data_IF_212038859814
#
_entry.id   IF_212038859814
#
_cell.length_a   1.000
_cell.length_b   1.000
_cell.length_c   1.000
_cell.angle_alpha   90.00
_cell.angle_beta   90.00
_cell.angle_gamma   90.00
#
_symmetry.space_group_name_H-M   'P 1'
#
loop_
_entity.id
_entity.type
_entity.pdbx_description
1 polymer ?
#
# COMPACT_ATOMS: atom_id res chain seq x y z
N UNK A 1 -62.89 -43.12 -78.35
CA UNK A 1 -64.36 -42.12 -77.61
C UNK A 1 -63.54 -41.60 -76.54
N UNK A 2 -63.84 -40.30 -75.74
CA UNK A 2 -63.48 -39.46 -74.65
C UNK A 2 -63.52 -40.07 -73.39
N UNK A 3 -63.26 -39.62 -72.25
CA UNK A 3 -63.05 -39.91 -71.13
C UNK A 3 -62.04 -40.67 -70.22
N UNK A 4 -61.10 -40.21 -69.17
CA UNK A 4 -60.78 -38.93 -68.23
C UNK A 4 -59.69 -38.87 -67.69
N UNK A 5 -59.30 -37.74 -67.35
CA UNK A 5 -58.02 -37.21 -66.57
C UNK A 5 -58.61 -37.56 -65.04
N UNK A 6 -57.49 -37.74 -64.45
CA UNK A 6 -57.51 -38.21 -62.73
C UNK A 6 -56.03 -37.79 -62.69
N UNK A 7 -55.64 -36.27 -62.08
CA UNK A 7 -54.32 -35.85 -61.64
C UNK A 7 -54.06 -36.93 -60.15
N UNK A 8 -53.01 -37.64 -59.72
CA UNK A 8 -53.15 -37.84 -58.47
C UNK A 8 -51.88 -37.47 -58.13
N UNK A 9 -52.02 -35.98 -57.11
CA UNK A 9 -51.10 -35.29 -56.52
C UNK A 9 -50.62 -36.06 -55.22
N UNK A 10 -48.96 -36.29 -55.66
CA UNK A 10 -48.46 -37.29 -55.01
C UNK A 10 -47.68 -36.36 -53.63
N UNK A 11 -48.58 -36.79 -52.53
CA UNK A 11 -47.90 -35.64 -51.27
C UNK A 11 -46.67 -35.89 -50.71
N UNK A 12 -45.55 -34.86 -51.13
CA UNK A 12 -44.56 -35.27 -50.75
C UNK A 12 -44.47 -34.81 -48.99
N UNK A 13 -44.68 -36.07 -48.45
CA UNK A 13 -44.70 -35.83 -46.60
C UNK A 13 -42.56 -35.44 -46.65
N UNK A 14 -42.22 -34.46 -45.86
CA UNK A 14 -41.04 -34.14 -45.73
C UNK A 14 -40.62 -35.18 -44.32
N UNK A 15 -39.86 -36.21 -44.43
CA UNK A 15 -39.40 -36.75 -43.54
C UNK A 15 -37.93 -36.07 -42.83
N UNK A 16 -38.71 -35.29 -42.04
CA UNK A 16 -38.05 -34.59 -40.93
C UNK A 16 -37.09 -35.79 -40.31
N UNK A 17 -35.85 -36.09 -40.72
CA UNK A 17 -34.83 -36.26 -40.31
C UNK A 17 -34.68 -35.88 -39.10
N UNK A 18 -34.52 -36.25 -37.94
CA UNK A 18 -34.09 -35.99 -36.71
C UNK A 18 -32.31 -36.29 -36.68
N UNK A 19 -31.73 -35.37 -37.05
CA UNK A 19 -29.92 -35.53 -36.91
C UNK A 19 -30.18 -35.24 -35.53
N UNK A 20 -29.71 -36.96 -34.83
CA UNK A 20 -29.40 -36.80 -33.63
C UNK A 20 -27.77 -36.11 -33.71
N UNK A 21 -28.33 -34.81 -33.05
CA UNK A 21 -26.87 -34.31 -32.70
C UNK A 21 -25.98 -34.71 -31.31
N UNK A 22 -25.54 -35.44 -32.08
CA UNK A 22 -24.27 -35.80 -30.78
C UNK A 22 -23.96 -34.86 -30.23
N UNK A 23 -24.33 -34.39 -28.98
CA UNK A 23 -24.02 -33.60 -28.67
C UNK A 23 -22.96 -34.73 -27.44
N UNK A 24 -21.87 -34.49 -27.88
CA UNK A 24 -20.58 -34.98 -27.15
C UNK A 24 -20.25 -33.46 -26.66
N UNK A 25 -20.73 -32.69 -25.40
CA UNK A 25 -20.10 -32.45 -24.88
C UNK A 25 -18.45 -32.46 -24.13
N UNK A 26 -18.29 -31.95 -25.31
CA UNK A 26 -16.56 -31.88 -25.30
C UNK A 26 -16.49 -30.94 -23.61
N UNK A 27 -16.23 -31.62 -22.53
CA UNK A 27 -15.94 -31.09 -21.21
C UNK A 27 -14.82 -29.65 -20.74
N UNK A 28 -14.24 -29.28 -22.17
CA UNK A 28 -12.82 -28.61 -21.78
C UNK A 28 -13.02 -27.30 -22.40
N UNK A 29 -14.36 -26.67 -22.84
CA UNK A 29 -14.58 -25.33 -23.46
C UNK A 29 -14.73 -24.29 -22.69
N UNK A 30 -15.30 -23.96 -21.43
CA UNK A 30 -15.09 -23.06 -20.53
C UNK A 30 -14.25 -23.07 -19.20
N UNK A 31 -12.96 -23.02 -19.55
CA UNK A 31 -11.88 -22.98 -18.74
C UNK A 31 -11.52 -21.18 -18.34
N UNK A 32 -11.84 -21.03 -17.11
CA UNK A 32 -12.05 -19.71 -16.70
C UNK A 32 -10.97 -18.82 -16.94
N UNK A 33 -10.74 -17.63 -17.66
CA UNK A 33 -9.29 -16.93 -18.02
C UNK A 33 -8.58 -16.61 -16.77
N UNK A 34 -7.50 -17.42 -16.32
CA UNK A 34 -6.63 -17.08 -15.25
C UNK A 34 -6.14 -15.98 -16.13
N UNK A 35 -5.91 -15.10 -14.87
CA UNK A 35 -5.11 -13.96 -14.70
C UNK A 35 -4.12 -13.90 -13.84
N UNK A 36 -2.95 -12.77 -14.04
CA UNK A 36 -2.12 -12.04 -13.15
C UNK A 36 -1.98 -11.00 -13.24
N UNK A 37 -2.05 -10.30 -12.22
CA UNK A 37 -1.91 -8.45 -12.16
C UNK A 37 -0.49 -8.59 -11.29
N UNK A 38 0.67 -8.22 -11.73
CA UNK A 38 1.59 -7.33 -11.53
C UNK A 38 2.50 -6.62 -12.71
N UNK A 39 3.82 -6.13 -12.36
CA UNK A 39 4.19 -5.45 -13.01
C UNK A 39 4.69 -5.83 -14.30
N UNK A 40 5.09 -7.60 -14.37
CA UNK A 40 5.54 -8.09 -15.60
C UNK A 40 4.27 -8.42 -16.65
N UNK A 41 2.84 -8.33 -15.88
CA UNK A 41 1.56 -8.81 -16.31
C UNK A 41 0.11 -6.80 -16.87
N UNK A 42 1.11 -6.04 -16.53
CA UNK A 42 0.64 -4.76 -16.74
C UNK A 42 -0.41 -4.49 -15.38
N UNK A 43 -0.01 -4.64 -14.05
CA UNK A 43 -0.26 -4.27 -12.95
C UNK A 43 0.10 -3.55 -12.64
N UNK A 44 0.30 -3.54 -11.31
CA UNK A 44 1.45 -2.54 -10.06
C UNK A 44 2.55 -2.36 -10.59
N UNK A 45 3.23 -1.55 -10.95
CA UNK A 45 4.86 -1.24 -11.33
C UNK A 45 5.62 -1.87 -10.28
N UNK A 46 5.44 -1.75 -8.84
CA UNK A 46 6.01 -1.69 -7.72
C UNK A 46 6.16 -3.15 -7.06
N UNK A 47 5.07 -3.95 -8.00
CA UNK A 47 4.46 -5.33 -7.11
C UNK A 47 5.05 -6.37 -8.54
N UNK A 48 5.61 -7.66 -7.74
CA UNK A 48 6.11 -8.53 -9.26
C UNK A 48 5.80 -10.23 -8.09
N UNK A 49 4.84 -11.03 -8.95
CA UNK A 49 5.11 -11.62 -8.76
C UNK A 49 6.14 -13.01 -9.05
N UNK A 50 7.03 -13.86 -8.34
CA UNK A 50 8.07 -14.89 -8.79
C UNK A 50 7.85 -16.49 -8.81
N UNK A 51 8.68 -16.87 -9.59
CA UNK A 51 9.16 -18.39 -9.42
C UNK A 51 8.72 -19.01 -8.26
N UNK A 52 7.82 -20.39 -7.59
CA UNK A 52 7.60 -20.73 -8.97
C UNK A 52 6.22 -20.77 -9.90
N UNK A 53 5.44 -19.29 -9.24
CA UNK A 53 3.90 -19.46 -9.51
C UNK A 53 4.26 -18.72 -10.78
N UNK A 54 4.86 -17.39 -10.86
CA UNK A 54 5.41 -16.62 -12.10
C UNK A 54 6.73 -17.23 -12.69
N UNK A 55 6.77 -16.98 -13.91
CA UNK A 55 7.83 -16.35 -14.63
C UNK A 55 9.10 -15.54 -13.88
N UNK A 56 10.33 -15.49 -14.08
CA UNK A 56 11.57 -14.76 -13.24
C UNK A 56 11.32 -13.56 -13.67
N UNK A 57 10.79 -12.40 -13.17
CA UNK A 57 10.59 -10.32 -14.17
C UNK A 57 11.96 -10.26 -14.03
N UNK A 58 12.55 -9.44 -14.60
CA UNK A 58 13.36 -8.58 -14.45
C UNK A 58 12.99 -6.84 -13.83
N UNK A 59 13.22 -6.56 -12.25
CA UNK A 59 12.83 -5.57 -12.13
C UNK A 59 13.88 -4.42 -11.55
N UNK A 60 13.68 -3.70 -11.45
CA UNK A 60 14.96 -2.07 -11.22
C UNK A 60 14.83 -1.20 -10.03
N UNK A 61 13.43 -1.83 -9.39
CA UNK A 61 13.36 -0.71 -7.99
C UNK A 61 14.06 -1.52 -6.96
N UNK A 62 14.32 -0.88 -5.66
CA UNK A 62 14.99 -1.16 -4.51
C UNK A 62 13.57 -2.07 -3.57
N UNK A 63 14.09 -3.33 -3.29
CA UNK A 63 13.35 -3.68 -1.96
C UNK A 63 12.98 -3.25 -0.92
N UNK A 64 11.87 -3.22 -0.88
CA UNK A 64 11.25 -2.52 0.36
C UNK A 64 10.83 -4.19 1.50
N UNK A 65 11.68 -4.16 2.43
CA UNK A 65 11.65 -4.82 3.48
C UNK A 65 11.01 -4.63 4.54
N UNK A 66 10.21 -3.09 4.66
CA UNK A 66 9.48 -2.74 5.77
C UNK A 66 7.96 -2.55 4.98
N UNK A 67 7.70 -3.32 3.75
CA UNK A 67 6.35 -3.70 3.44
C UNK A 67 6.25 -4.88 4.58
N UNK A 68 4.54 -4.26 4.91
CA UNK A 68 3.62 -5.40 5.81
C UNK A 68 2.43 -6.21 4.72
N UNK A 69 2.62 -6.90 3.68
CA UNK A 69 1.51 -7.55 2.90
C UNK A 69 0.83 -8.61 3.97
N UNK A 70 -0.56 -8.54 3.46
CA UNK A 70 -1.10 -9.52 3.77
C UNK A 70 -1.30 -10.96 2.18
N UNK A 71 -1.57 -12.02 2.34
CA UNK A 71 -1.93 -13.02 1.37
C UNK A 71 -3.27 -13.19 1.29
N UNK A 72 -3.96 -13.41 0.78
CA UNK A 72 -5.37 -13.83 0.83
C UNK A 72 -5.69 -14.97 -0.58
N UNK A 73 -6.30 -16.28 0.21
CA UNK A 73 -6.63 -17.33 -1.05
C UNK A 73 -8.27 -17.27 -0.92
N UNK A 74 -8.79 -17.21 -2.06
CA UNK A 74 -10.05 -17.83 -2.15
C UNK A 74 -10.70 -18.76 -3.56
N UNK A 75 -11.46 -18.84 -3.43
CA UNK A 75 -12.05 -19.40 -4.18
C UNK A 75 -13.00 -18.57 -5.48
N UNK A 76 -12.95 -18.31 -6.79
CA UNK A 76 -13.20 -17.28 -7.19
C UNK A 76 -14.74 -17.43 -7.95
N UNK A 77 -15.83 -17.14 -7.10
CA UNK A 77 -17.13 -17.43 -7.89
C UNK A 77 -17.81 -15.86 -8.21
N UNK A 78 -17.65 -15.89 -10.19
CA UNK A 78 -18.19 -14.50 -10.45
C UNK A 78 -17.12 -13.65 -9.71
N UNK A 79 -17.66 -12.43 -9.68
CA UNK A 79 -16.76 -11.30 -9.44
C UNK A 79 -16.11 -11.29 -7.65
N UNK A 80 -16.59 -12.24 -7.71
CA UNK A 80 -16.31 -12.23 -6.03
C UNK A 80 -15.28 -13.06 -5.66
N UNK A 81 -14.17 -12.88 -4.14
CA UNK A 81 -13.34 -13.41 -3.42
C UNK A 81 -13.66 -13.62 -2.41
N UNK A 82 -14.27 -14.75 -1.98
CA UNK A 82 -14.32 -15.25 -0.43
C UNK A 82 -13.41 -15.98 -0.03
N UNK A 83 -12.79 -15.29 0.83
CA UNK A 83 -11.49 -15.60 1.59
C UNK A 83 -11.31 -17.09 2.31
N UNK A 84 -10.63 -17.81 1.79
CA UNK A 84 -10.84 -19.38 2.50
C UNK A 84 -9.37 -19.02 3.54
N UNK A 85 -8.40 -18.80 3.13
CA UNK A 85 -7.27 -18.22 4.19
C UNK A 85 -6.35 -16.74 4.16
N UNK A 86 -5.90 -16.31 5.40
CA UNK A 86 -4.94 -15.18 4.95
C UNK A 86 -3.63 -15.12 6.01
N UNK A 87 -2.72 -14.72 5.09
CA UNK A 87 -1.77 -15.23 6.21
C UNK A 87 -0.92 -13.35 5.96
N UNK A 88 -0.18 -13.32 7.31
CA UNK A 88 0.41 -11.96 7.35
C UNK A 88 1.81 -12.06 7.97
N UNK A 89 2.75 -11.41 7.76
CA UNK A 89 4.04 -11.07 8.83
C UNK A 89 3.93 -11.24 10.00
N UNK A 90 3.03 -11.16 10.75
CA UNK A 90 2.73 -10.98 12.43
C UNK A 90 2.12 -12.28 13.14
N UNK A 91 1.00 -12.94 11.73
CA UNK A 91 0.05 -13.63 12.90
C UNK A 91 -0.07 -15.07 12.32
N UNK A 92 0.76 -15.62 12.50
CA UNK A 92 0.61 -17.18 11.92
C UNK A 92 -0.99 -17.74 11.75
N UNK A 93 -1.17 -18.37 10.86
CA UNK A 93 -2.22 -18.50 10.34
C UNK A 93 -2.03 -20.08 9.76
N UNK A 94 -2.76 -21.22 10.12
CA UNK A 94 -2.97 -22.37 8.80
C UNK A 94 -1.43 -22.76 8.64
N UNK A 95 -0.27 -22.95 10.05
CA UNK A 95 0.66 -23.14 10.15
C UNK A 95 1.79 -22.70 9.12
N UNK A 96 1.17 -21.40 8.69
CA UNK A 96 2.22 -20.74 7.98
C UNK A 96 2.24 -18.85 8.40
N UNK A 97 3.27 -18.11 8.17
CA UNK A 97 3.49 -16.51 8.35
C UNK A 97 4.01 -16.17 6.75
N UNK A 98 4.23 -14.92 6.33
CA UNK A 98 4.90 -14.36 5.66
C UNK A 98 6.01 -14.26 5.88
N UNK A 99 7.34 -14.54 5.23
CA UNK A 99 8.37 -14.19 5.66
C UNK A 99 9.53 -13.86 4.59
N UNK A 100 9.81 -12.60 4.99
CA UNK A 100 10.96 -11.64 3.99
C UNK A 100 12.18 -12.25 3.84
N UNK A 101 12.98 -12.68 3.06
CA UNK A 101 14.04 -13.03 2.67
C UNK A 101 15.15 -11.80 2.16
N UNK A 102 16.00 -11.25 2.46
CA UNK A 102 16.23 -9.76 1.91
C UNK A 102 17.29 -9.88 1.60
N UNK A 103 18.47 -11.23 1.19
CA UNK A 103 19.66 -11.05 0.23
C UNK A 103 18.62 -11.85 -0.93
N UNK A 104 17.89 -12.47 -1.31
CA UNK A 104 16.72 -12.72 -2.21
C UNK A 104 16.02 -11.60 -2.56
N UNK A 105 15.66 -11.08 -2.07
CA UNK A 105 14.59 -9.61 -2.05
C UNK A 105 13.27 -9.84 -2.64
N UNK A 106 12.93 -11.05 -1.58
CA UNK A 106 11.53 -11.52 -1.81
C UNK A 106 10.65 -11.85 -0.45
N UNK A 107 9.53 -11.90 -0.33
CA UNK A 107 8.78 -12.17 0.92
C UNK A 107 7.91 -13.74 0.15
N UNK A 108 7.61 -14.46 0.79
CA UNK A 108 7.52 -15.67 0.71
C UNK A 108 6.09 -15.98 2.00
N UNK A 109 5.25 -16.93 1.42
CA UNK A 109 4.53 -18.09 2.39
C UNK A 109 4.58 -19.06 1.48
N UNK A 110 3.86 -20.60 2.22
CA UNK A 110 3.57 -21.98 1.41
C UNK A 110 2.05 -22.01 1.70
N UNK A 111 1.39 -21.90 0.82
CA UNK A 111 0.15 -22.44 0.86
C UNK A 111 0.15 -24.11 0.77
N UNK A 112 -0.09 -24.97 1.72
CA UNK A 112 -0.42 -25.96 2.35
C UNK A 112 -2.13 -26.59 1.91
N UNK A 113 -2.40 -27.43 0.43
CA UNK A 113 -3.17 -26.93 -0.24
C UNK A 113 -4.32 -28.30 0.49
N UNK A 114 -3.33 -29.25 0.99
CA UNK A 114 -3.94 -30.27 1.70
C UNK A 114 -4.96 -29.77 3.09
N UNK A 115 -4.15 -28.98 3.53
CA UNK A 115 -5.16 -28.23 4.90
C UNK A 115 -6.25 -28.14 4.42
N UNK A 116 -7.10 -27.83 3.32
CA UNK A 116 -8.22 -26.99 3.25
C UNK A 116 -9.38 -28.07 2.73
N UNK A 117 -10.61 -27.88 2.39
CA UNK A 117 -11.46 -28.72 1.66
C UNK A 117 -11.31 -27.64 0.07
N UNK A 118 -10.44 -28.22 -0.70
CA UNK A 118 -10.95 -27.58 -1.94
C UNK A 118 -11.03 -28.20 -3.03
N UNK A 119 -11.44 -27.49 -3.79
CA UNK A 119 -12.37 -28.31 -5.23
C UNK A 119 -11.59 -28.45 -6.43
N UNK A 120 -11.11 -29.59 -6.81
CA UNK A 120 -10.07 -29.55 -8.12
C UNK A 120 -10.91 -28.87 -9.44
N UNK A 121 -10.26 -28.51 -10.77
CA UNK A 121 -10.78 -27.72 -11.57
C UNK A 121 -11.83 -26.37 -11.13
N UNK A 122 -11.31 -26.32 -9.79
CA UNK A 122 -11.96 -24.83 -9.38
C UNK A 122 -10.76 -24.11 -9.32
N UNK A 123 -11.38 -22.70 -10.02
CA UNK A 123 -10.06 -21.08 -9.83
C UNK A 123 -10.02 -20.98 -8.54
N UNK A 124 -8.59 -20.42 -8.08
CA UNK A 124 -8.51 -19.59 -6.77
C UNK A 124 -8.03 -18.11 -6.89
N UNK A 125 -7.97 -17.22 -6.46
CA UNK A 125 -7.48 -16.12 -6.57
C UNK A 125 -6.25 -16.19 -4.72
N UNK A 126 -4.54 -15.83 -5.57
CA UNK A 126 -3.73 -15.46 -4.56
C UNK A 126 -3.72 -13.61 -4.60
N UNK A 127 -4.48 -13.46 -3.60
CA UNK A 127 -4.50 -11.77 -3.86
C UNK A 127 -3.45 -10.91 -2.85
N UNK A 128 -2.83 -10.35 -2.94
CA UNK A 128 -1.76 -9.36 -2.18
C UNK A 128 -2.28 -8.25 -1.56
N UNK A 129 -2.09 -7.63 -0.75
CA UNK A 129 -2.84 -6.62 -0.14
C UNK A 129 -1.55 -5.67 0.72
N UNK A 130 -1.48 -4.76 0.76
CA UNK A 130 -0.81 -3.59 1.25
C UNK A 130 -1.77 -2.68 2.12
N UNK A 131 -1.62 -2.58 3.34
CA UNK A 131 -2.78 -1.55 3.89
C UNK A 131 -4.05 -1.83 3.55
N UNK A 132 -4.50 -3.04 3.11
CA UNK A 132 -6.00 -3.10 2.89
C UNK A 132 -6.45 -2.94 1.42
N UNK A 133 -4.77 -2.59 0.44
CA UNK A 133 -5.38 -2.46 -0.86
C UNK A 133 -5.11 -3.81 -1.44
N UNK A 134 -5.53 -4.65 -2.51
CA UNK A 134 -4.78 -4.90 -3.57
C UNK A 134 -4.20 -4.81 -4.54
N UNK A 135 -2.79 -4.93 -4.25
CA UNK A 135 -1.60 -4.64 -4.79
C UNK A 135 -1.40 -5.36 -6.17
N UNK A 136 -1.42 -6.53 -5.98
CA UNK A 136 -1.29 -7.56 -7.40
C UNK A 136 -2.30 -8.62 -7.04
N UNK A 137 -2.51 -9.80 -7.99
CA UNK A 137 -3.49 -10.89 -8.09
C UNK A 137 -2.82 -11.94 -9.09
N UNK A 138 -2.94 -13.45 -8.63
CA UNK A 138 -2.70 -14.59 -9.75
C UNK A 138 -3.51 -16.06 -9.19
N UNK A 139 -4.37 -15.92 -10.49
CA UNK A 139 -5.30 -17.05 -10.29
C UNK A 139 -4.82 -18.11 -10.76
N UNK A 140 -4.83 -19.15 -9.78
CA UNK A 140 -4.46 -20.51 -10.27
C UNK A 140 -5.56 -21.86 -10.44
N UNK A 141 -5.81 -22.66 -11.12
CA UNK A 141 -6.33 -23.90 -11.22
C UNK A 141 -6.08 -25.12 -10.65
N UNK A 142 -6.59 -25.17 -9.36
CA UNK A 142 -6.51 -26.71 -8.71
C UNK A 142 -7.05 -27.95 -9.54
N UNK A 143 -5.89 -28.91 -9.72
CA UNK A 143 -5.81 -30.44 -10.39
C UNK A 143 -5.70 -31.46 -9.80
N UNK A 144 -6.26 -32.21 -10.13
CA UNK A 144 -5.93 -33.35 -9.35
C UNK A 144 -4.72 -34.33 -9.50
N UNK A 145 -3.90 -34.67 -10.85
CA UNK A 145 -2.45 -34.86 -10.89
C UNK A 145 -1.92 -34.37 -11.43
N UNK A 146 -0.47 -34.20 -11.85
CA UNK A 146 1.02 -33.57 -12.58
C UNK A 146 1.01 -33.87 -13.81
N UNK A 147 -0.27 -34.65 -14.80
CA UNK A 147 -0.40 -34.84 -15.81
C UNK A 147 -1.44 -33.65 -16.47
N UNK A 148 -2.06 -32.74 -15.82
CA UNK A 148 -2.78 -31.48 -15.93
C UNK A 148 -1.69 -29.95 -16.00
N UNK A 149 -0.56 -30.18 -15.33
CA UNK A 149 0.07 -29.16 -15.03
C UNK A 149 0.37 -28.40 -16.68
N UNK A 150 0.17 -26.84 -16.64
CA UNK A 150 0.63 -26.19 -17.58
C UNK A 150 1.69 -25.73 -16.53
N UNK A 151 2.98 -25.34 -17.39
CA UNK A 151 4.02 -24.58 -17.09
C UNK A 151 3.82 -23.25 -16.93
N UNK A 152 4.15 -22.05 -16.37
CA UNK A 152 3.66 -21.11 -17.02
C UNK A 152 4.83 -20.05 -17.78
N UNK A 153 4.34 -20.07 -18.58
CA UNK A 153 4.87 -19.21 -19.69
C UNK A 153 4.53 -17.82 -19.95
N UNK A 154 4.74 -17.13 -20.98
CA UNK A 154 4.38 -15.41 -20.48
C UNK A 154 2.44 -15.50 -21.02
N UNK A 155 1.87 -16.39 -21.50
CA UNK A 155 0.17 -16.61 -21.37
C UNK A 155 -0.39 -17.15 -20.87
N UNK A 156 0.48 -18.41 -19.61
CA UNK A 156 0.08 -19.46 -19.31
C UNK A 156 -0.71 -19.66 -17.95
N UNK A 157 -1.57 -20.71 -17.60
CA UNK A 157 -2.14 -21.23 -17.12
C UNK A 157 -1.70 -21.46 -15.94
N UNK A 158 -2.03 -21.13 -14.69
CA UNK A 158 -1.05 -21.93 -13.25
C UNK A 158 -2.07 -22.60 -12.60
N UNK A 159 -1.40 -24.30 -13.26
CA UNK A 159 -2.24 -25.89 -12.44
C UNK A 159 -1.01 -25.80 -11.59
N UNK A 160 -1.86 -26.13 -9.58
CA UNK A 160 -1.62 -26.38 -8.88
C UNK A 160 -2.02 -27.52 -8.56
N UNK A 161 -1.56 -29.08 -8.22
CA UNK A 161 -1.89 -30.17 -7.70
C UNK A 161 -2.59 -29.59 -6.33
N UNK A 162 -4.03 -30.63 -5.86
CA UNK A 162 -4.33 -30.39 -4.80
C UNK A 162 -3.50 -31.62 -4.09
N UNK A 163 -3.21 -30.86 -2.41
CA UNK A 163 -2.66 -32.14 -1.85
C UNK A 163 -1.28 -31.76 -1.94
N UNK A 164 -0.57 -30.56 -2.51
CA UNK A 164 0.96 -30.11 -2.35
C UNK A 164 0.75 -28.89 -1.73
N UNK A 165 1.82 -28.66 -1.05
CA UNK A 165 2.57 -26.96 -0.68
C UNK A 165 2.68 -26.22 -2.22
N UNK A 166 2.09 -25.20 -2.42
CA UNK A 166 2.57 -24.11 -3.12
C UNK A 166 3.01 -23.22 -2.65
N UNK A 167 4.57 -22.87 -2.85
CA UNK A 167 5.64 -21.83 -2.34
C UNK A 167 4.45 -20.49 -3.36
N UNK A 168 4.48 -19.45 -2.59
CA UNK A 168 3.92 -18.61 -2.86
C UNK A 168 4.98 -17.38 -2.55
N UNK A 169 5.95 -16.36 -3.87
CA UNK A 169 6.76 -15.56 -3.67
C UNK A 169 6.42 -14.85 -4.55
N UNK A 170 6.60 -13.35 -3.72
CA UNK A 170 6.47 -12.02 -4.71
C UNK A 170 7.68 -11.04 -4.42
N UNK A 171 7.68 -10.27 -4.85
CA UNK A 171 8.66 -9.17 -4.41
C UNK A 171 8.02 -7.42 -4.37
N UNK A 172 7.69 -6.82 -3.53
CA UNK A 172 7.24 -5.25 -3.09
C UNK A 172 8.87 -4.65 -3.56
N UNK A 173 8.09 -3.34 -4.50
CA UNK A 173 9.28 -2.44 -4.36
C UNK A 173 9.11 -0.89 -3.53
N UNK A 174 9.95 -0.35 -3.19
CA UNK A 174 9.68 0.70 -2.62
C UNK A 174 8.82 1.93 -3.93
N UNK A 175 7.73 2.90 -2.97
CA UNK A 175 7.31 3.34 -3.95
C UNK A 175 5.57 2.66 -4.59
N UNK A 176 5.35 1.60 -4.21
CA UNK A 176 3.86 1.36 -4.13
C UNK A 176 3.25 1.84 -3.50
N UNK A 177 2.64 2.51 -4.22
CA UNK A 177 1.36 3.37 -3.09
C UNK A 177 -0.08 2.33 -3.72
N UNK A 178 -0.78 1.97 -2.11
CA UNK A 178 -1.94 1.22 -2.54
C UNK A 178 -2.96 1.91 -3.33
N UNK A 179 -3.02 1.28 -4.61
CA UNK A 179 -4.22 2.08 -5.55
C UNK A 179 -5.22 1.79 -5.13
N UNK A 180 -5.73 1.56 -4.25
CA UNK A 180 -6.71 2.16 -3.53
C UNK A 180 -7.09 2.29 -1.79
N UNK A 181 -5.89 3.19 -1.64
CA UNK A 181 -6.59 4.28 -0.53
C UNK A 181 -7.65 5.24 -1.30
N UNK A 182 -8.71 4.74 -1.59
CA UNK A 182 -9.37 6.54 -1.86
C UNK A 182 -9.20 6.79 -0.90
N UNK A 183 -8.54 8.08 -1.16
CA UNK A 183 -8.48 9.53 -0.28
C UNK A 183 -9.51 9.31 0.44
N UNK A 184 -9.60 8.98 2.11
CA UNK A 184 -10.57 8.82 2.48
C UNK A 184 -12.29 10.01 2.07
N UNK A 185 -13.26 9.41 1.73
CA UNK A 185 -14.64 10.28 1.90
C UNK A 185 -14.03 11.52 2.59
N UNK A 186 -14.06 12.68 2.66
CA UNK A 186 -13.75 14.17 2.96
C UNK A 186 -14.99 14.15 4.41
N UNK A 187 -14.96 13.18 5.45
CA UNK A 187 -15.59 13.51 6.63
C UNK A 187 -14.44 13.85 7.42
N UNK A 188 -14.18 14.82 8.47
CA UNK A 188 -13.03 15.29 8.82
C UNK A 188 -12.22 14.23 9.94
N UNK A 189 -10.71 13.57 9.18
CA UNK A 189 -10.25 12.81 10.28
C UNK A 189 -9.19 13.57 10.99
N UNK A 190 -9.21 13.32 12.62
CA UNK A 190 -8.76 14.16 13.29
C UNK A 190 -7.45 14.65 12.75
N UNK A 191 -7.07 15.72 12.49
CA UNK A 191 -5.67 16.02 11.63
C UNK A 191 -4.34 15.04 11.92
N UNK A 192 -3.80 14.45 11.05
CA UNK A 192 -2.42 13.88 10.86
C UNK A 192 -2.09 14.56 11.62
N UNK A 193 -1.04 14.52 12.80
CA UNK A 193 0.08 15.39 12.82
C UNK A 193 0.99 15.96 12.36
N UNK A 194 0.80 16.69 12.13
CA UNK A 194 1.73 17.98 10.42
C UNK A 194 3.22 17.18 10.83
N UNK A 195 3.23 16.32 9.34
CA UNK A 195 4.56 15.96 8.86
C UNK A 195 5.32 17.06 9.21
N UNK A 196 6.39 16.42 10.13
CA UNK A 196 7.95 17.44 10.51
C UNK A 196 8.82 17.48 9.64
N UNK A 197 8.97 19.15 8.80
CA UNK A 197 9.74 19.54 7.42
C UNK A 197 10.89 18.77 8.00
N UNK A 198 11.76 18.44 7.09
CA UNK A 198 13.13 17.54 7.07
C UNK A 198 14.23 18.91 7.68
N UNK A 199 14.44 19.10 8.35
CA UNK A 199 15.34 20.12 8.57
C UNK A 199 14.67 21.61 9.65
N UNK A 200 13.51 21.44 9.81
CA UNK A 200 12.50 21.96 11.03
C UNK A 200 13.00 21.65 12.42
N UNK A 201 12.88 23.44 13.56
CA UNK A 201 13.07 22.98 14.62
C UNK A 201 11.75 22.56 15.17
N UNK A 202 11.65 21.61 16.30
CA UNK A 202 10.65 21.51 17.11
C UNK A 202 10.85 22.57 18.52
N UNK A 203 10.15 21.74 19.25
CA UNK A 203 9.78 22.01 20.74
C UNK A 203 8.25 22.63 21.31
N UNK A 204 8.59 23.08 22.67
CA UNK A 204 7.09 23.33 23.62
C UNK A 204 7.59 24.98 24.06
N UNK A 205 6.51 25.91 24.28
CA UNK A 205 6.59 26.75 24.89
C UNK A 205 5.77 26.78 26.11
N UNK A 206 6.18 27.18 27.15
CA UNK A 206 5.24 27.14 28.47
C UNK A 206 5.49 28.51 29.46
N UNK A 207 4.62 28.48 30.34
CA UNK A 207 4.78 29.58 31.36
C UNK A 207 5.86 28.46 32.71
N UNK A 208 6.26 29.52 33.52
CA UNK A 208 6.40 29.04 34.86
C UNK A 208 6.00 28.06 35.12
N UNK A 209 4.99 27.35 35.18
CA UNK A 209 3.83 26.92 35.79
C UNK A 209 4.20 24.92 35.28
N UNK A 210 4.60 25.08 33.59
CA UNK A 210 4.63 24.37 33.03
C UNK A 210 2.87 24.09 31.80
N UNK A 211 2.42 25.14 31.60
CA UNK A 211 0.83 25.23 31.04
C UNK A 211 1.75 25.73 29.83
N UNK A 212 1.23 24.90 28.79
CA UNK A 212 1.65 25.65 27.00
C UNK A 212 0.47 26.90 26.90
N UNK A 213 2.01 27.74 26.30
CA UNK A 213 1.16 28.57 25.79
C UNK A 213 0.96 29.37 24.23
N UNK A 214 -0.38 29.24 24.09
CA UNK A 214 -0.33 29.43 22.92
C UNK A 214 -0.18 30.44 22.00
N UNK A 215 -0.30 30.74 20.58
CA UNK A 215 0.17 32.24 19.69
C UNK A 215 1.34 32.50 19.77
N UNK A 216 2.47 32.29 20.55
CA UNK A 216 3.71 32.68 20.46
C UNK A 216 4.59 32.25 19.85
N UNK A 217 5.05 33.34 18.89
CA UNK A 217 5.93 33.65 17.67
C UNK A 217 6.99 33.03 17.85
N UNK A 218 7.31 31.98 17.17
CA UNK A 218 8.60 31.55 17.09
C UNK A 218 9.51 32.04 16.15
N UNK A 219 10.79 32.57 15.94
CA UNK A 219 11.20 33.17 14.60
C UNK A 219 12.61 32.54 14.37
N UNK A 220 12.98 32.21 13.09
CA UNK A 220 14.41 31.51 13.04
C UNK A 220 14.81 32.89 12.37
N UNK A 221 16.04 33.16 12.90
CA UNK A 221 17.23 34.26 12.40
C UNK A 221 18.11 34.22 11.71
N UNK A 222 18.62 34.98 11.16
CA UNK A 222 20.16 35.37 10.54
C UNK A 222 21.25 35.46 11.65
N UNK A 223 21.75 34.80 12.25
CA UNK A 223 23.18 35.44 12.87
C UNK A 223 23.93 36.19 12.50
N UNK A 224 23.87 37.59 13.18
CA UNK A 224 24.82 38.47 12.97
C UNK A 224 24.61 39.51 13.65
N UNK A 225 24.98 41.00 12.71
CA UNK A 225 25.08 42.00 13.13
C UNK A 225 23.47 42.58 13.26
N UNK A 226 23.10 42.40 12.33
CA UNK A 226 21.15 42.23 12.12
C UNK A 226 20.84 40.95 12.06
N UNK A 227 20.02 40.70 13.45
CA UNK A 227 19.28 39.27 12.76
C UNK A 227 18.05 39.70 11.78
N UNK A 228 18.12 38.67 10.59
CA UNK A 228 16.82 39.02 9.66
C UNK A 228 15.88 37.82 9.71
N UNK A 229 14.41 37.84 9.97
CA UNK A 229 13.28 37.01 10.48
C UNK A 229 13.55 36.04 9.04
N UNK A 230 14.25 34.82 8.76
CA UNK A 230 14.07 33.76 7.23
C UNK A 230 13.12 32.95 7.88
N UNK A 231 12.54 32.46 8.74
CA UNK A 231 11.15 31.83 8.57
C UNK A 231 10.41 31.84 10.46
N UNK A 232 9.28 31.63 10.41
CA UNK A 232 8.39 31.93 11.51
C UNK A 232 7.35 30.75 11.47
N UNK A 233 6.70 30.74 12.81
CA UNK A 233 5.65 29.46 13.74
C UNK A 233 5.40 29.75 14.73
N UNK A 234 4.02 29.85 14.65
CA UNK A 234 3.27 29.89 15.84
C UNK A 234 3.07 28.64 17.01
N UNK A 235 2.79 28.94 18.37
CA UNK A 235 2.89 27.52 18.79
C UNK A 235 1.02 27.46 19.13
N UNK A 236 0.98 26.18 19.18
CA UNK A 236 0.01 25.29 19.08
C UNK A 236 -1.09 26.05 20.47
N UNK A 237 -2.05 25.29 21.10
CA UNK A 237 -2.85 25.44 21.92
C UNK A 237 -2.04 24.64 23.51
N UNK A 238 -1.35 23.33 23.24
CA UNK A 238 -0.90 22.79 23.92
C UNK A 238 0.68 23.25 24.15
N UNK A 239 1.08 24.20 23.24
CA UNK A 239 2.74 25.39 23.61
C UNK A 239 3.60 24.42 22.06
N UNK A 240 2.94 23.70 22.00
CA UNK A 240 3.27 23.13 20.54
C UNK A 240 4.22 23.63 19.45
N UNK A 241 5.35 23.54 19.03
CA UNK A 241 5.23 24.21 17.44
C UNK A 241 6.37 23.24 16.84
N UNK A 242 6.63 23.43 15.30
CA UNK A 242 7.76 23.15 14.41
C UNK A 242 7.82 24.23 13.18
N UNK A 243 9.04 24.89 13.61
CA UNK A 243 9.63 26.04 12.78
C UNK A 243 10.22 25.61 11.70
N UNK A 244 9.93 25.48 10.22
CA UNK A 244 10.85 25.44 8.97
C UNK A 244 11.73 25.70 9.33
N UNK A 245 12.63 25.77 8.72
CA UNK A 245 14.01 26.26 8.30
C UNK A 245 14.65 25.97 7.57
N UNK A 246 14.73 26.75 6.34
CA UNK A 246 15.33 27.04 4.48
C UNK A 246 16.56 26.33 4.95
N UNK A 247 17.22 25.34 4.07
CA UNK A 247 17.98 24.76 3.65
C UNK A 247 19.37 26.12 3.37
N UNK A 248 18.65 27.16 2.80
CA UNK A 248 20.14 28.50 2.71
C UNK A 248 20.45 29.01 4.24
N UNK A 249 19.89 28.79 4.68
CA UNK A 249 20.19 29.18 6.04
C UNK A 249 20.49 27.93 7.35
N UNK A 250 21.46 27.04 7.10
CA UNK A 250 21.89 25.93 7.50
C UNK A 250 22.30 26.41 9.27
N UNK A 251 21.98 27.91 9.62
CA UNK A 251 22.44 28.05 10.95
C UNK A 251 21.68 29.34 11.34
N UNK A 252 21.28 29.34 12.33
CA UNK A 252 19.84 30.67 12.71
C UNK A 252 19.84 30.52 14.19
N UNK A 253 19.44 31.52 14.75
CA UNK A 253 18.87 32.31 16.25
C UNK A 253 17.29 31.37 15.82
N UNK A 254 17.03 31.12 17.18
CA UNK A 254 15.75 30.94 17.59
C UNK A 254 15.25 32.12 18.67
N UNK A 255 13.98 33.00 18.46
CA UNK A 255 13.12 34.01 18.92
C UNK A 255 12.02 33.29 19.37
N UNK A 256 11.72 33.38 20.73
CA UNK A 256 9.90 33.57 21.31
C UNK A 256 9.35 34.44 21.80
N UNK A 257 8.26 35.42 21.26
CA UNK A 257 8.14 36.16 20.74
C UNK A 257 6.33 36.27 21.18
N UNK A 258 6.09 36.88 22.71
CA UNK A 258 4.43 37.42 22.56
C UNK A 258 4.12 38.69 21.94
N UNK A 259 3.02 38.61 20.80
CA UNK A 259 2.85 39.89 20.23
C UNK A 259 2.20 40.74 21.32
N UNK A 260 1.56 40.22 22.06
CA UNK A 260 0.12 40.54 23.12
C UNK A 260 1.12 41.51 23.98
N UNK A 261 2.34 41.13 24.02
CA UNK A 261 3.31 41.82 25.12
C UNK A 261 2.95 41.41 26.88
N UNK A 262 2.64 40.46 26.87
CA UNK A 262 1.92 39.60 28.31
C UNK A 262 3.20 39.00 28.71
N UNK A 263 4.15 38.28 27.96
CA UNK A 263 5.48 37.37 28.52
C UNK A 263 6.98 38.49 27.72
N UNK A 264 7.65 38.50 28.67
CA UNK A 264 9.14 38.48 28.05
C UNK A 264 9.44 38.12 26.83
N UNK A 265 10.31 38.55 25.69
CA UNK A 265 10.81 38.14 24.52
C UNK A 265 11.59 36.94 24.79
N UNK A 266 12.01 35.68 24.88
CA UNK A 266 13.40 34.85 25.00
C UNK A 266 14.16 34.78 23.63
N UNK A 267 15.27 33.96 24.05
CA UNK A 267 15.92 33.22 22.56
C UNK A 267 16.83 32.64 23.14
N UNK A 268 16.35 31.39 22.24
CA UNK A 268 17.12 30.38 22.82
C UNK A 268 16.86 29.67 24.49
N UNK A 269 16.49 28.38 24.68
CA UNK A 269 16.52 27.50 25.98
C UNK A 269 16.41 28.35 26.92
N UNK A 270 15.50 29.13 27.39
CA UNK A 270 15.28 29.80 28.47
C UNK A 270 16.52 30.79 28.85
N UNK A 271 17.00 31.49 27.61
CA UNK A 271 17.67 32.53 28.25
C UNK A 271 17.15 33.90 27.87
N UNK A 272 16.87 34.58 28.97
CA UNK A 272 15.74 36.14 28.80
C UNK A 272 16.75 37.14 28.40
N UNK A 273 16.69 37.66 26.80
CA UNK A 273 17.16 38.57 26.62
C UNK A 273 17.17 39.28 25.90
N UNK A 274 17.02 41.01 25.88
CA UNK A 274 16.63 41.68 24.78
C UNK A 274 16.37 41.65 23.57
N UNK A 275 17.71 41.01 23.23
CA UNK A 275 18.27 41.18 22.03
C UNK A 275 18.97 39.41 21.86
N UNK A 276 18.35 38.37 20.48
CA UNK A 276 19.17 37.46 20.40
C UNK A 276 20.79 37.42 19.76
N UNK A 277 21.79 36.97 20.92
CA UNK A 277 23.10 37.46 20.42
C UNK A 277 23.77 35.56 19.95
N UNK A 278 24.67 36.28 19.15
CA UNK A 278 25.36 34.65 18.78
C UNK A 278 26.10 34.29 19.41
N UNK A 279 26.43 34.73 20.97
CA UNK A 279 27.72 33.90 21.58
C UNK A 279 27.04 32.64 22.42
N UNK A 280 26.41 31.49 21.79
CA UNK A 280 25.93 30.41 22.49
C UNK A 280 25.30 29.69 21.84
N UNK A 281 23.79 30.82 21.15
CA UNK A 281 22.65 30.28 20.38
C UNK A 281 22.36 29.90 18.88
N UNK A 282 23.52 29.79 18.16
CA UNK A 282 23.37 29.31 16.96
C UNK A 282 23.32 28.02 16.28
N UNK A 283 21.73 27.63 16.09
CA UNK A 283 21.30 26.66 16.04
C UNK A 283 21.62 25.89 14.41
N UNK A 284 22.09 24.52 14.57
CA UNK A 284 22.19 24.00 12.95
C UNK A 284 20.62 23.60 13.13
N UNK A 285 19.95 23.62 11.72
CA UNK A 285 19.23 23.13 11.01
C UNK A 285 18.92 21.37 11.53
N UNK A 286 17.60 21.28 11.44
CA UNK A 286 17.53 20.03 12.36
C UNK A 286 17.85 19.57 13.87
N UNK A 287 18.28 20.70 14.38
CA UNK A 287 18.43 20.67 15.96
C UNK A 287 17.62 19.93 16.43
N UNK A 288 17.62 19.22 17.50
CA UNK A 288 16.36 18.92 18.51
C UNK A 288 15.39 19.90 19.50
N UNK A 289 14.79 19.12 20.04
CA UNK A 289 13.59 20.15 20.43
C UNK A 289 14.30 21.12 21.15
N UNK A 290 13.63 22.70 20.81
CA UNK A 290 14.25 23.79 21.71
C UNK A 290 12.59 24.40 22.18
N UNK A 291 13.42 23.89 23.89
CA UNK A 291 12.08 24.21 24.91
C UNK A 291 11.94 25.92 25.55
N UNK A 292 11.14 26.25 25.64
CA UNK A 292 11.06 27.49 26.29
C UNK A 292 10.50 27.39 27.36
N UNK A 293 10.52 28.19 28.18
CA UNK A 293 9.48 28.61 30.02
C UNK A 293 9.74 30.38 29.64
N UNK A 294 8.15 31.14 29.21
CA UNK A 294 8.31 32.21 29.18
C UNK A 294 7.49 33.00 30.76
N UNK A 295 8.58 34.06 30.79
CA UNK A 295 7.76 34.61 32.09
C UNK A 295 7.17 36.01 31.49
N UNK A 296 6.51 36.21 32.71
CA UNK A 296 5.53 37.50 32.14
C UNK A 296 6.25 39.02 32.65
N UNK A 297 5.68 39.55 31.69
CA UNK A 297 6.56 41.12 31.90
C UNK A 297 6.36 41.65 33.07
N UNK A 298 7.27 42.52 33.94
CA UNK A 298 6.59 42.85 35.24
C UNK A 298 6.08 44.18 35.38
#
# INVERSE_FOLDING_TARGET
MFKRLVWAALLCLPLVACELADTGTDPLTDVPTLRIADAAHNGDQHFYFLPPLAWQPEYAGDFDLTAQPEVTICALNGSGCSGIVSYSTTAESYGGTIRAEPVGEFFHVNWHTDRFDLAVNTVYRIGVQVGGAEVGFLDVMLVDNKSKLRSGGRDDIITLVNGRTAPIKFRIEQGLTSQNDPEPPTEPDPPEPPAIPEGAITGTVTDATGGGLEGITVSALTPGMVNTVVSAAQTQADGTYVLPVPDAYPNVLVRFEDSNMVFQTECYDNVPVVFCSVSGSVLTRGSGPIDAVLHPIP
#
